data_IF_700212924859
#
_entry.id   IF_700212924859
#
_cell.length_a   1.000
_cell.length_b   1.000
_cell.length_c   1.000
_cell.angle_alpha   90.00
_cell.angle_beta   90.00
_cell.angle_gamma   90.00
#
_symmetry.space_group_name_H-M   'P 1'
#
loop_
_entity.id
_entity.type
_entity.pdbx_description
1 polymer ?
#
# COMPACT_ATOMS: atom_id res chain seq x y z
N UNK A 1 14.43 20.46 35.36
CA UNK A 1 13.06 19.73 34.67
C UNK A 1 12.50 20.45 34.34
N UNK A 2 12.52 21.39 34.25
CA UNK A 2 11.66 22.95 33.84
C UNK A 2 11.44 22.99 32.68
N UNK A 3 12.64 22.89 31.87
CA UNK A 3 12.75 23.25 30.57
C UNK A 3 12.51 22.33 29.59
N UNK A 4 11.99 21.45 29.89
CA UNK A 4 11.31 20.39 28.88
C UNK A 4 9.91 20.40 28.80
N UNK A 5 9.35 20.75 30.16
CA UNK A 5 7.88 21.55 30.47
C UNK A 5 7.74 22.80 29.55
N UNK A 6 8.52 23.76 29.04
CA UNK A 6 8.38 24.54 28.43
C UNK A 6 8.38 24.30 27.33
N UNK A 7 9.09 23.51 26.83
CA UNK A 7 9.56 22.62 24.87
C UNK A 7 8.12 22.28 24.84
N UNK A 8 7.66 21.42 26.07
CA UNK A 8 6.17 20.67 25.33
C UNK A 8 4.92 21.58 25.22
N UNK A 9 5.23 22.94 25.93
CA UNK A 9 4.03 23.88 26.14
C UNK A 9 4.19 24.38 24.92
N UNK A 10 5.26 24.82 24.37
CA UNK A 10 5.71 25.70 23.25
C UNK A 10 4.87 25.11 21.63
N UNK A 11 5.33 23.52 22.08
CA UNK A 11 5.07 22.42 20.94
C UNK A 11 3.57 22.15 20.72
N UNK A 12 3.16 22.19 21.96
CA UNK A 12 1.62 21.68 22.17
C UNK A 12 1.41 20.91 21.17
N UNK A 13 1.07 21.76 20.08
CA UNK A 13 -0.02 21.81 19.19
C UNK A 13 0.41 20.92 17.80
N UNK A 14 1.81 20.95 17.82
CA UNK A 14 2.54 19.72 16.71
C UNK A 14 2.99 18.51 17.26
N UNK A 15 2.66 18.26 18.93
CA UNK A 15 3.18 17.13 19.09
C UNK A 15 1.53 16.41 19.28
N UNK A 16 0.49 17.15 19.54
CA UNK A 16 -0.59 16.77 19.33
C UNK A 16 -1.16 16.49 17.67
N UNK A 17 -0.74 16.68 16.98
CA UNK A 17 -0.54 16.49 15.49
C UNK A 17 -0.32 15.36 15.18
N UNK A 18 1.02 15.51 15.35
CA UNK A 18 1.96 14.18 15.04
C UNK A 18 1.61 13.28 15.84
N UNK A 19 1.24 13.29 17.65
CA UNK A 19 0.43 11.85 18.00
C UNK A 19 -1.29 11.39 17.40
N UNK A 20 -2.19 12.53 17.15
CA UNK A 20 -3.74 11.90 16.17
C UNK A 20 -2.89 11.93 14.96
N UNK A 21 -1.99 12.26 14.41
CA UNK A 21 -1.60 11.25 12.84
C UNK A 21 -1.33 10.13 12.90
N UNK A 22 -0.27 9.75 13.80
CA UNK A 22 0.40 8.39 14.40
C UNK A 22 -0.93 7.47 14.83
N UNK A 23 -2.10 8.20 15.40
CA UNK A 23 -3.21 7.40 15.75
C UNK A 23 -4.04 6.91 14.36
N UNK A 24 -4.63 7.85 13.76
CA UNK A 24 -4.78 7.53 12.58
C UNK A 24 -4.56 7.30 11.78
N UNK A 25 -2.97 7.18 11.47
CA UNK A 25 -2.20 5.96 10.46
C UNK A 25 -2.27 4.80 10.69
N UNK A 26 -2.05 4.71 12.44
CA UNK A 26 -2.33 3.40 13.20
C UNK A 26 -3.76 2.33 12.61
N UNK A 27 -4.62 3.52 13.14
CA UNK A 27 -6.17 3.12 12.31
C UNK A 27 -6.37 2.81 11.58
N UNK A 28 -5.74 3.45 10.42
CA UNK A 28 -6.02 2.94 9.38
C UNK A 28 -5.28 1.89 8.51
N UNK A 29 -4.08 1.88 9.21
CA UNK A 29 -3.42 0.44 8.66
C UNK A 29 -3.82 -0.82 9.22
N UNK A 30 -4.23 -0.35 10.31
CA UNK A 30 -5.00 -1.46 11.45
C UNK A 30 -6.02 -2.21 10.86
N UNK A 31 -7.18 -1.56 10.42
CA UNK A 31 -8.49 -1.52 9.64
C UNK A 31 -8.02 -2.47 9.25
N UNK A 32 -6.90 -2.80 8.26
CA UNK A 32 -6.50 -3.72 7.02
C UNK A 32 -6.57 -2.75 6.16
N UNK A 33 -6.07 -1.87 5.73
CA UNK A 33 -5.86 -1.01 4.14
C UNK A 33 -4.95 -1.51 3.72
N UNK A 34 -3.76 -2.42 4.56
CA UNK A 34 -3.01 -3.13 3.42
C UNK A 34 -3.27 -4.25 2.83
N UNK A 35 -4.46 -4.79 3.77
CA UNK A 35 -4.95 -5.98 3.48
C UNK A 35 -5.68 -5.90 1.84
N UNK A 36 -6.55 -4.78 2.07
CA UNK A 36 -7.25 -4.81 0.70
C UNK A 36 -6.84 -4.02 -0.02
N UNK A 37 -5.50 -3.28 -0.13
CA UNK A 37 -4.74 -2.78 -0.83
C UNK A 37 -4.25 -4.09 -1.85
N UNK A 38 -3.47 -5.18 -1.12
CA UNK A 38 -3.15 -6.27 -1.33
C UNK A 38 -3.88 -6.90 -2.44
N UNK A 39 -5.12 -7.15 -1.88
CA UNK A 39 -6.51 -7.54 -2.20
C UNK A 39 -6.21 -7.56 -3.75
N UNK A 40 -7.06 -5.62 -3.66
CA UNK A 40 -6.89 -5.47 -4.95
C UNK A 40 -5.56 -5.47 -5.72
N UNK A 41 -4.96 -5.86 -5.94
CA UNK A 41 -3.41 -5.56 -6.58
C UNK A 41 -3.53 -6.78 -6.94
N UNK A 42 -3.59 -7.96 -6.13
CA UNK A 42 -3.52 -9.52 -6.26
C UNK A 42 -5.20 -9.49 -7.22
N UNK A 43 -5.88 -9.24 -6.55
CA UNK A 43 -6.94 -9.47 -8.01
C UNK A 43 -7.33 -8.67 -9.51
N UNK A 44 -6.66 -7.11 -9.28
CA UNK A 44 -6.23 -6.70 -10.86
C UNK A 44 -5.46 -7.52 -11.27
N UNK A 45 -4.24 -7.60 -11.00
CA UNK A 45 -3.36 -8.75 -11.52
C UNK A 45 -3.45 -10.21 -12.30
N UNK A 46 -4.52 -10.59 -11.56
CA UNK A 46 -5.40 -12.10 -12.06
C UNK A 46 -6.31 -11.66 -13.09
N UNK A 47 -7.19 -10.57 -13.07
CA UNK A 47 -8.25 -10.37 -13.71
C UNK A 47 -7.14 -9.55 -14.71
N UNK A 48 -5.79 -9.07 -14.87
CA UNK A 48 -5.13 -8.43 -16.12
C UNK A 48 -4.58 -9.83 -16.88
N UNK A 49 -4.39 -10.36 -15.97
CA UNK A 49 -3.55 -12.23 -16.56
C UNK A 49 -4.71 -12.85 -17.29
N UNK A 50 -5.95 -13.44 -16.59
CA UNK A 50 -7.19 -13.62 -16.96
C UNK A 50 -8.13 -12.74 -18.15
N UNK A 51 -7.63 -11.80 -18.88
CA UNK A 51 -7.97 -10.51 -19.93
C UNK A 51 -7.05 -11.08 -21.44
N UNK A 52 -5.84 -10.95 -20.77
CA UNK A 52 -4.47 -12.09 -21.68
C UNK A 52 -5.18 -13.26 -22.59
N UNK A 53 -5.27 -13.89 -21.18
CA UNK A 53 -5.49 -15.38 -21.40
C UNK A 53 -6.93 -15.94 -22.15
N UNK A 54 -7.91 -14.44 -21.97
CA UNK A 54 -9.48 -14.97 -22.56
C UNK A 54 -9.37 -14.14 -24.20
N UNK A 55 -8.38 -13.32 -24.12
CA UNK A 55 -7.93 -12.27 -25.87
C UNK A 55 -7.81 -13.55 -26.38
N UNK A 56 -6.31 -14.20 -25.71
CA UNK A 56 -5.04 -15.12 -26.90
C UNK A 56 -5.04 -16.63 -26.77
N UNK A 57 -5.87 -17.36 -25.59
CA UNK A 57 -5.73 -18.38 -25.27
C UNK A 57 -4.50 -18.33 -24.47
N UNK A 58 -4.07 -20.18 -24.30
CA UNK A 58 -2.41 -20.29 -23.87
C UNK A 58 -1.43 -19.71 -24.24
N UNK A 59 -1.14 -19.60 -25.45
CA UNK A 59 -0.42 -18.73 -26.28
C UNK A 59 -0.03 -17.77 -26.27
N UNK A 60 -0.91 -16.75 -25.88
CA UNK A 60 -1.31 -15.20 -25.46
C UNK A 60 -0.33 -15.08 -24.01
N UNK A 61 -0.61 -16.03 -22.70
CA UNK A 61 -0.47 -15.69 -21.97
C UNK A 61 1.47 -16.44 -21.91
N UNK A 62 1.60 -17.30 -22.63
CA UNK A 62 2.77 -17.89 -22.40
C UNK A 62 3.71 -16.57 -23.90
N UNK A 63 3.30 -16.00 -24.44
CA UNK A 63 3.87 -14.74 -25.22
C UNK A 63 4.18 -13.80 -23.88
N UNK A 64 3.29 -13.33 -23.30
CA UNK A 64 3.47 -12.24 -22.29
C UNK A 64 4.33 -12.42 -20.68
N UNK A 65 4.18 -13.63 -20.72
CA UNK A 65 5.03 -14.18 -19.66
C UNK A 65 6.59 -14.37 -20.59
N UNK A 66 6.76 -14.61 -21.73
CA UNK A 66 8.54 -15.05 -22.14
C UNK A 66 8.62 -13.46 -22.57
N UNK A 67 7.55 -12.65 -23.01
CA UNK A 67 8.21 -11.19 -22.84
C UNK A 67 8.76 -10.51 -21.72
N UNK A 68 8.28 -11.17 -20.15
CA UNK A 68 8.20 -10.12 -19.14
C UNK A 68 9.87 -11.15 -18.51
N UNK A 69 10.16 -12.57 -18.76
CA UNK A 69 10.83 -13.20 -18.25
C UNK A 69 12.09 -13.02 -19.10
N UNK A 70 12.29 -12.66 -20.44
CA UNK A 70 13.22 -12.81 -21.48
C UNK A 70 14.11 -11.27 -20.98
N UNK A 71 13.48 -10.49 -20.30
CA UNK A 71 13.94 -9.37 -19.77
C UNK A 71 14.83 -9.03 -18.42
N UNK A 72 15.77 -10.13 -18.08
CA UNK A 72 16.66 -10.26 -17.10
C UNK A 72 17.52 -11.11 -17.51
#
# INVERSE_FOLDING_TARGET
MDEFRQFLKEYKWRVIGIAGGILLAVLIFTIGFWRTLLLTAITALCYFVGCILDKGGKEGLQEALSHLFRKN
#
